data_IF_528000560193
#
_entry.id   IF_528000560193
#
_cell.length_a   1.000
_cell.length_b   1.000
_cell.length_c   1.000
_cell.angle_alpha   90.00
_cell.angle_beta   90.00
_cell.angle_gamma   90.00
#
_symmetry.space_group_name_H-M   'P 1'
#
loop_
_entity.id
_entity.type
_entity.pdbx_description
1 polymer ?
#
# COMPACT_ATOMS: atom_id res chain seq x y z
N UNK A 1 5.99 -20.92 23.80
CA UNK A 1 5.83 -19.24 23.60
C UNK A 1 4.84 -18.28 22.75
N UNK A 2 3.75 -17.50 23.58
CA UNK A 2 3.09 -17.19 23.03
C UNK A 2 3.28 -16.03 22.33
N UNK A 3 2.59 -15.93 20.65
CA UNK A 3 3.29 -14.99 19.87
C UNK A 3 2.02 -13.56 20.57
N UNK A 4 1.50 -13.29 21.62
CA UNK A 4 0.83 -12.50 21.74
C UNK A 4 1.03 -11.17 21.96
N UNK A 5 2.42 -10.61 21.99
CA UNK A 5 3.10 -9.49 22.34
C UNK A 5 3.87 -8.77 21.50
N UNK A 6 3.70 -8.97 20.54
CA UNK A 6 4.85 -8.21 19.17
C UNK A 6 3.99 -6.86 18.88
N UNK A 7 2.74 -6.80 18.53
CA UNK A 7 2.03 -6.03 18.12
C UNK A 7 2.16 -4.60 19.15
N UNK A 8 3.06 -4.57 19.90
CA UNK A 8 3.36 -2.86 20.62
C UNK A 8 4.19 -2.18 20.36
N UNK A 9 4.00 -0.72 19.88
CA UNK A 9 5.16 0.48 19.54
C UNK A 9 4.91 0.46 18.44
N UNK A 10 4.52 1.54 17.97
CA UNK A 10 4.95 1.23 15.78
C UNK A 10 3.96 2.32 15.15
N UNK A 11 3.55 3.42 15.19
CA UNK A 11 2.77 4.42 14.58
C UNK A 11 2.02 5.74 15.79
N UNK A 12 3.25 6.36 16.75
CA UNK A 12 3.10 7.48 16.94
C UNK A 12 2.78 8.31 16.10
N UNK A 13 1.88 9.48 16.30
CA UNK A 13 2.00 10.61 14.98
C UNK A 13 1.38 10.48 13.86
N UNK A 14 0.29 9.39 13.41
CA UNK A 14 -0.53 9.47 12.31
C UNK A 14 -2.00 9.78 12.44
N UNK A 15 -2.29 10.44 13.90
CA UNK A 15 -3.41 10.11 14.57
C UNK A 15 -4.46 11.02 13.67
N UNK A 16 -4.32 11.77 12.67
CA UNK A 16 -5.47 13.46 12.50
C UNK A 16 -6.71 12.47 11.80
N UNK A 17 -6.69 11.54 10.91
CA UNK A 17 -7.78 11.25 10.61
C UNK A 17 -8.62 9.74 11.05
N UNK A 18 -7.54 9.05 11.35
CA UNK A 18 -7.88 7.80 12.57
C UNK A 18 -8.42 8.26 13.94
N UNK A 19 -8.10 9.38 14.53
CA UNK A 19 -7.96 10.27 16.07
C UNK A 19 -9.60 10.82 15.23
N UNK A 20 -9.81 11.16 14.55
CA UNK A 20 -11.12 12.56 14.10
C UNK A 20 -12.68 10.92 13.95
N UNK A 21 -11.81 9.97 13.22
CA UNK A 21 -13.25 8.83 12.95
C UNK A 21 -13.44 7.90 14.12
N UNK A 22 -12.53 7.84 15.06
CA UNK A 22 -12.66 7.15 16.82
C UNK A 22 -13.25 7.83 17.03
N UNK A 23 -12.82 9.54 17.23
CA UNK A 23 -14.09 10.88 18.44
C UNK A 23 -15.37 10.29 17.89
N UNK A 24 -15.66 10.30 16.26
CA UNK A 24 -17.22 10.36 15.85
C UNK A 24 -17.79 9.18 15.73
N UNK A 25 -17.48 8.44 15.08
CA UNK A 25 -18.35 6.93 15.39
C UNK A 25 -17.83 6.21 16.30
N UNK A 26 -17.19 6.24 17.63
CA UNK A 26 -16.58 5.28 18.94
C UNK A 26 -16.16 4.18 18.30
N UNK A 27 -16.23 3.70 17.12
CA UNK A 27 -15.66 2.60 16.93
C UNK A 27 -14.54 2.79 15.76
N UNK A 28 -13.34 1.46 15.35
CA UNK A 28 -12.68 1.37 14.79
C UNK A 28 -12.71 0.76 13.68
N UNK A 29 -12.77 1.67 12.46
CA UNK A 29 -12.51 0.76 11.02
C UNK A 29 -11.73 -0.21 10.81
N UNK A 30 -12.42 -1.58 10.67
CA UNK A 30 -11.64 -2.80 10.32
C UNK A 30 -10.48 -2.72 9.14
N UNK A 31 -9.02 -3.20 10.07
CA UNK A 31 -8.05 -2.70 8.95
C UNK A 31 -7.88 -3.59 7.92
N UNK A 32 -7.11 -2.48 6.71
CA UNK A 32 -7.85 -2.97 5.47
C UNK A 32 -8.84 -2.65 4.70
N UNK A 33 -10.51 -1.99 5.66
CA UNK A 33 -11.25 -1.89 4.91
C UNK A 33 -11.29 -0.83 4.20
N UNK A 34 -12.33 -0.60 3.29
CA UNK A 34 -12.34 0.83 1.91
C UNK A 34 -11.98 2.04 2.88
N UNK A 35 -12.86 1.76 4.60
CA UNK A 35 -13.22 3.19 5.35
C UNK A 35 -11.78 3.20 6.18
N UNK A 36 -11.08 2.24 6.53
CA UNK A 36 -9.72 2.38 6.66
C UNK A 36 -9.03 3.05 6.00
N UNK A 37 -9.10 3.04 4.63
CA UNK A 37 -8.29 3.38 3.72
C UNK A 37 -8.46 4.95 3.53
N UNK A 38 -9.47 5.27 3.45
CA UNK A 38 -10.04 6.80 3.29
C UNK A 38 -9.64 7.51 5.14
N UNK A 39 -9.74 6.88 6.03
CA UNK A 39 -9.62 7.95 7.28
C UNK A 39 -7.81 8.07 7.86
N UNK A 40 -6.95 6.92 7.09
CA UNK A 40 -5.62 7.00 7.66
C UNK A 40 -4.67 8.06 6.53
N UNK A 41 -3.58 8.79 7.31
CA UNK A 41 -2.91 9.23 6.41
C UNK A 41 -2.02 8.73 5.32
N UNK A 42 -1.83 9.12 4.14
CA UNK A 42 -0.69 9.02 2.93
C UNK A 42 0.42 8.33 3.58
N UNK A 43 1.24 8.74 5.19
CA UNK A 43 3.00 8.29 5.96
C UNK A 43 1.68 7.13 6.09
N UNK A 44 0.83 6.63 6.49
CA UNK A 44 0.42 5.49 7.76
C UNK A 44 0.15 4.38 6.23
N UNK A 45 -0.44 4.57 5.03
CA UNK A 45 -0.43 3.66 4.16
C UNK A 45 1.12 3.08 3.07
N UNK A 46 1.54 4.53 3.07
CA UNK A 46 2.93 4.24 3.16
C UNK A 46 3.38 3.00 3.75
N UNK A 47 3.86 3.33 4.61
CA UNK A 47 4.05 2.27 5.85
C UNK A 47 3.59 0.89 6.14
N UNK A 48 2.27 0.77 6.02
CA UNK A 48 1.46 -0.42 5.95
C UNK A 48 2.03 -0.86 4.40
N UNK A 49 1.68 -0.51 3.43
CA UNK A 49 2.33 -0.89 2.29
C UNK A 49 3.76 -1.44 2.05
N UNK A 50 4.94 -1.02 2.65
CA UNK A 50 6.23 -1.41 2.65
C UNK A 50 5.78 -2.76 3.60
N UNK A 51 5.03 -2.75 4.86
CA UNK A 51 5.41 -4.53 6.04
C UNK A 51 4.38 -5.40 4.75
N UNK A 52 3.41 -5.49 4.04
CA UNK A 52 2.71 -5.66 2.86
C UNK A 52 3.40 -6.33 2.00
N UNK A 53 4.35 -5.47 1.02
CA UNK A 53 5.06 -6.02 0.50
C UNK A 53 6.23 -6.75 1.16
N UNK A 54 7.18 -6.15 1.84
CA UNK A 54 7.59 -7.17 3.08
C UNK A 54 7.18 -9.00 2.94
N UNK A 55 6.04 -8.95 3.29
CA UNK A 55 5.41 -10.23 3.58
C UNK A 55 5.58 -11.01 2.21
N UNK A 56 4.59 -9.92 1.07
CA UNK A 56 4.97 -10.65 -0.40
C UNK A 56 6.23 -11.10 -0.78
N UNK A 57 7.02 -10.26 -0.61
CA UNK A 57 8.12 -11.12 -1.03
C UNK A 57 8.95 -12.31 0.08
N UNK A 58 8.44 -12.51 1.02
CA UNK A 58 8.79 -13.42 1.91
C UNK A 58 7.79 -14.81 1.50
N UNK A 59 6.51 -14.52 0.80
CA UNK A 59 5.21 -15.65 0.92
C UNK A 59 5.93 -17.28 0.05
N UNK A 60 7.26 -17.17 0.00
CA UNK A 60 7.37 -18.08 -0.86
C UNK A 60 6.62 -18.67 -1.96
N UNK A 61 6.20 -20.12 -2.22
CA UNK A 61 5.90 -21.21 -3.04
C UNK A 61 4.22 -20.87 -1.95
N UNK A 62 3.80 -20.36 -1.30
CA UNK A 62 2.88 -20.12 -0.77
C UNK A 62 1.83 -19.15 -1.76
N UNK A 63 1.48 -19.41 -2.98
CA UNK A 63 0.57 -19.00 -4.21
C UNK A 63 -0.56 -18.17 -3.69
N UNK A 64 -1.31 -19.14 -2.79
CA UNK A 64 -2.78 -18.21 -2.04
C UNK A 64 -2.04 -17.03 -1.55
N UNK A 65 -1.25 -17.27 -0.49
CA UNK A 65 -0.91 -15.80 0.05
C UNK A 65 -0.98 -14.63 -0.42
N UNK A 66 0.70 -15.28 -1.63
CA UNK A 66 1.09 -14.23 -2.43
C UNK A 66 -0.07 -13.57 -3.39
N UNK A 67 -1.05 -14.14 -3.66
CA UNK A 67 -2.44 -13.43 -4.77
C UNK A 67 -3.15 -12.61 -3.54
N UNK A 68 -3.00 -12.92 -2.35
CA UNK A 68 -3.96 -12.22 -1.62
C UNK A 68 -3.53 -10.99 -1.01
N UNK A 69 -2.04 -11.41 -1.11
CA UNK A 69 -0.99 -9.96 -0.35
C UNK A 69 -0.92 -8.79 -1.65
N UNK A 70 -0.82 -9.49 -3.04
CA UNK A 70 -0.56 -8.55 -4.28
C UNK A 70 -2.07 -8.01 -4.56
N UNK A 71 -3.53 -8.72 -4.16
CA UNK A 71 -4.14 -8.21 -4.66
C UNK A 71 -4.50 -6.14 -3.18
N UNK A 72 -3.71 -6.68 -2.23
CA UNK A 72 -3.96 -5.81 -1.03
C UNK A 72 -3.32 -5.08 -1.62
N UNK A 73 -1.87 -5.36 -2.11
CA UNK A 73 -1.02 -3.84 -2.61
C UNK A 73 -1.74 -3.14 -3.50
N UNK A 74 -2.31 -3.81 -4.68
CA UNK A 74 -3.52 -3.10 -5.54
C UNK A 74 -4.13 -1.97 -4.83
N UNK A 75 -4.64 -2.16 -3.81
CA UNK A 75 -6.09 -1.34 -3.09
C UNK A 75 -5.10 -0.30 -2.56
N UNK A 76 -3.36 -0.40 -1.65
CA UNK A 76 -2.77 0.63 -1.46
C UNK A 76 -2.35 1.85 -2.47
N UNK A 77 -1.64 0.66 -3.70
CA UNK A 77 -1.75 1.90 -4.88
C UNK A 77 -2.72 2.45 -5.61
N UNK A 78 -4.25 1.52 -5.43
CA UNK A 78 -5.36 2.68 -5.88
C UNK A 78 -5.52 3.95 -5.37
N UNK A 79 -5.18 3.43 -3.66
CA UNK A 79 -5.89 4.42 -2.54
C UNK A 79 -5.04 5.64 -2.49
N UNK A 80 -3.29 5.70 -2.86
CA UNK A 80 -2.34 6.08 -3.05
C UNK A 80 -2.60 7.16 -4.07
N UNK A 81 -2.58 6.42 -5.46
CA UNK A 81 -2.95 7.40 -7.22
C UNK A 81 -4.33 8.26 -6.62
N UNK A 82 -5.62 7.95 -6.07
CA UNK A 82 -6.40 8.46 -6.49
C UNK A 82 -6.13 9.74 -5.33
N UNK A 83 -5.77 9.79 -4.11
CA UNK A 83 -4.91 10.44 -3.33
C UNK A 83 -4.13 11.92 -4.17
N UNK A 84 -3.12 11.06 -5.09
CA UNK A 84 -2.06 12.11 -5.46
C UNK A 84 -2.63 12.65 -6.79
N UNK A 85 -3.94 12.20 -7.87
CA UNK A 85 -4.42 12.57 -8.52
C UNK A 85 -5.56 13.29 -8.94
N UNK A 86 -6.46 12.75 -8.33
CA UNK A 86 -7.96 12.54 -7.95
C UNK A 86 -8.49 12.18 -8.71
N UNK A 87 -9.12 13.24 -9.80
CA UNK A 87 -9.85 12.26 -11.27
C UNK A 87 -8.81 12.88 -11.87
N UNK A 88 -7.68 13.52 -11.83
CA UNK A 88 -6.97 13.21 -13.42
C UNK A 88 -6.16 12.01 -13.58
N UNK A 89 -6.40 11.59 -14.69
CA UNK A 89 -5.76 10.38 -15.29
C UNK A 89 -3.85 10.81 -15.77
N UNK A 90 -3.05 9.92 -14.90
CA UNK A 90 -2.15 9.59 -13.91
C UNK A 90 -1.11 9.89 -15.55
N UNK A 91 -0.38 10.74 -15.46
CA UNK A 91 0.28 10.79 -16.97
C UNK A 91 1.78 10.22 -16.41
N UNK A 92 1.96 9.02 -16.77
CA UNK A 92 3.15 8.37 -17.37
C UNK A 92 4.26 9.48 -17.79
N UNK A 93 5.80 9.62 -17.31
CA UNK A 93 6.63 10.69 -17.87
C UNK A 93 6.44 10.03 -19.21
N UNK A 94 6.88 11.04 -20.25
CA UNK A 94 6.86 10.98 -21.77
C UNK A 94 7.68 10.08 -22.03
N UNK A 95 7.98 8.91 -21.96
CA UNK A 95 8.97 7.83 -22.16
C UNK A 95 8.88 8.21 -23.81
N UNK A 96 9.41 8.13 -24.92
CA UNK A 96 9.35 8.14 -26.25
C UNK A 96 9.75 6.19 -26.07
N UNK A 97 8.91 5.85 -26.37
CA UNK A 97 9.18 4.59 -26.60
C UNK A 97 10.43 4.06 -27.93
N UNK A 98 11.26 4.56 -27.63
CA UNK A 98 12.59 4.40 -28.41
C UNK A 98 13.38 2.91 -27.91
N UNK A 99 12.73 1.98 -28.49
CA UNK A 99 12.60 0.15 -28.19
C UNK A 99 13.82 0.06 -29.13
N UNK A 100 14.75 -0.18 -28.42
CA UNK A 100 16.10 0.12 -28.89
C UNK A 100 16.47 -0.69 -30.46
N UNK A 101 17.24 0.35 -31.27
CA UNK A 101 17.66 -0.65 -32.30
C UNK A 101 18.78 0.01 -32.27
N UNK A 102 19.50 -1.04 -31.42
CA UNK A 102 21.00 -1.51 -31.69
C UNK A 102 21.35 -2.69 -30.75
N UNK A 103 20.60 -3.51 -30.36
CA UNK A 103 20.78 -4.65 -29.68
C UNK A 103 21.50 -5.69 -30.43
N UNK A 104 21.89 -5.21 -31.47
CA UNK A 104 23.07 -6.23 -32.49
C UNK A 104 24.32 -5.84 -32.99
N UNK A 105 25.41 -5.77 -32.20
CA UNK A 105 26.70 -5.56 -32.81
C UNK A 105 27.20 -6.68 -32.86
N UNK A 106 27.68 -6.84 -34.49
CA UNK A 106 28.32 -7.95 -34.42
C UNK A 106 29.96 -7.23 -34.34
N UNK A 107 30.77 -8.23 -33.32
CA UNK A 107 32.42 -8.51 -33.19
C UNK A 107 32.99 -8.38 -34.64
#
# INVERSE_FOLDING_TARGET
>A
MDIKKVLGVGVGLAATGFGVYKLLSGREPQKYSSKWFETVSDQVLNTEREIVRKQYCSAGDNFSMAVSLQNLLRLFDSALSKRAWGDEIPHGPSYHREHGYNLFKND
#
